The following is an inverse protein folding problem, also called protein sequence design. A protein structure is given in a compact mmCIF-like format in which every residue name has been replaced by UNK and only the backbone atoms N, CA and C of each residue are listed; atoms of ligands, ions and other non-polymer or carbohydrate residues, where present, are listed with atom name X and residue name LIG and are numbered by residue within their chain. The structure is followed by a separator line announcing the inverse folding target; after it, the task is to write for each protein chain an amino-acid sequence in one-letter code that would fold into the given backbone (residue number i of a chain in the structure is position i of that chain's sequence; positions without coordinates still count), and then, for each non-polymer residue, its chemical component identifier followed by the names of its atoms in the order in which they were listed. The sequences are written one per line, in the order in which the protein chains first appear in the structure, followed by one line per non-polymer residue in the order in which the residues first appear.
data_IF_474965893365
#
_entry.id   IF_474965893365
#
_cell.length_a   1.000
_cell.length_b   1.000
_cell.length_c   1.000
_cell.angle_alpha   90.00
_cell.angle_beta   90.00
_cell.angle_gamma   90.00
#
_symmetry.space_group_name_H-M   'P 1'
#
loop_
_entity.id
_entity.type
_entity.pdbx_description
1 polymer ?
#
# COMPACT_ATOMS: atom_id res chain seq x y z
N UNK A 1 -18.37 20.07 0.25
CA UNK A 1 -17.63 19.70 1.59
C UNK A 1 -17.15 18.65 2.32
N UNK A 2 -18.76 17.88 1.71
CA UNK A 2 -18.97 16.92 2.77
C UNK A 2 -18.57 15.89 2.34
N UNK A 3 -18.45 15.03 1.18
CA UNK A 3 -18.09 13.50 0.79
C UNK A 3 -16.78 13.17 1.11
N UNK A 4 -15.23 14.35 1.68
CA UNK A 4 -14.49 14.29 2.22
C UNK A 4 -14.08 14.10 2.97
N UNK A 5 -15.14 14.05 4.11
CA UNK A 5 -15.28 13.75 5.52
C UNK A 5 -15.76 12.48 5.91
N UNK A 6 -16.66 11.72 5.24
CA UNK A 6 -16.34 10.66 5.23
C UNK A 6 -16.04 9.24 4.42
N UNK A 7 -14.86 9.95 3.47
CA UNK A 7 -13.66 9.31 2.99
C UNK A 7 -12.67 9.28 3.57
N UNK A 8 -12.46 10.32 4.96
CA UNK A 8 -11.54 10.87 5.09
C UNK A 8 -11.39 9.78 6.87
N UNK A 9 -12.71 9.34 7.27
CA UNK A 9 -12.85 8.56 8.22
C UNK A 9 -12.96 7.27 7.85
N UNK A 10 -13.13 6.84 6.94
CA UNK A 10 -13.03 5.71 5.90
C UNK A 10 -11.48 5.45 5.81
N UNK A 11 -10.76 6.30 5.49
CA UNK A 11 -9.35 6.13 5.03
C UNK A 11 -8.96 5.71 6.94
N UNK A 12 -9.10 6.60 7.99
CA UNK A 12 -8.39 6.22 9.17
C UNK A 12 -9.09 4.87 9.72
N UNK A 13 -10.19 4.22 9.57
CA UNK A 13 -10.32 3.08 9.60
C UNK A 13 -9.49 1.61 8.92
N UNK A 14 -9.21 1.83 8.04
CA UNK A 14 -8.46 1.08 7.18
C UNK A 14 -7.14 1.62 7.54
N UNK A 15 -6.64 2.21 7.62
CA UNK A 15 -4.79 2.16 8.28
C UNK A 15 -5.26 1.65 9.40
N UNK A 16 -5.82 1.99 10.71
CA UNK A 16 -6.41 1.29 11.97
C UNK A 16 -5.55 -0.09 11.69
N UNK A 17 -6.53 -1.03 11.06
CA UNK A 17 -6.45 -1.76 10.76
C UNK A 17 -5.86 -2.49 9.68
N UNK A 18 -4.79 -2.20 9.18
CA UNK A 18 -3.34 -2.29 8.57
C UNK A 18 -2.16 -2.04 9.48
N UNK A 19 -2.55 -1.12 10.63
CA UNK A 19 -1.46 -1.64 11.84
C UNK A 19 -1.37 -2.48 13.06
N UNK A 20 -2.89 -3.04 12.77
CA UNK A 20 -3.13 -4.06 13.96
C UNK A 20 -4.13 -4.65 13.38
N UNK A 21 -4.25 -6.49 13.00
CA UNK A 21 -5.10 -6.98 12.94
C UNK A 21 -6.14 -6.88 13.98
N UNK A 22 -6.31 -6.82 15.51
CA UNK A 22 -7.17 -6.94 16.27
C UNK A 22 -8.01 -5.76 15.87
N UNK A 23 -7.38 -4.51 15.18
CA UNK A 23 -8.41 -3.72 15.24
C UNK A 23 -8.86 -3.48 13.70
N UNK A 24 -9.17 -4.35 12.98
CA UNK A 24 -9.51 -4.88 11.59
C UNK A 24 -10.99 -4.20 11.79
N UNK A 25 -11.82 -3.58 11.61
CA UNK A 25 -13.29 -3.03 11.14
C UNK A 25 -13.47 -4.18 10.33
N UNK A 26 -14.63 -4.71 11.03
CA UNK A 26 -15.89 -5.29 9.71
C UNK A 26 -16.39 -4.41 8.74
N UNK A 27 -16.82 -4.57 7.99
CA UNK A 27 -17.77 -3.33 6.77
C UNK A 27 -19.05 -2.93 7.97
N UNK A 28 -19.83 -4.09 8.69
CA UNK A 28 -20.96 -3.66 9.54
C UNK A 28 -20.28 -2.97 10.26
N UNK A 29 -18.73 -3.17 11.13
CA UNK A 29 -18.68 -2.28 12.00
C UNK A 29 -18.30 -0.41 12.20
N UNK A 30 -17.76 -0.80 10.63
CA UNK A 30 -17.38 1.00 10.10
C UNK A 30 -18.59 1.48 9.58
N UNK A 31 -19.73 1.00 9.27
CA UNK A 31 -21.15 1.09 8.67
C UNK A 31 -21.64 1.90 10.16
N UNK A 32 -21.91 0.92 11.11
CA UNK A 32 -22.08 1.09 13.03
C UNK A 32 -21.26 2.45 13.41
N UNK A 33 -20.60 2.43 13.00
CA UNK A 33 -19.38 3.50 13.81
C UNK A 33 -19.35 5.23 12.93
N UNK A 34 -19.81 4.76 11.61
CA UNK A 34 -20.39 6.03 10.72
C UNK A 34 -22.07 6.33 11.42
N UNK A 35 -22.84 5.66 11.89
CA UNK A 35 -24.23 5.71 12.04
C UNK A 35 -23.92 6.33 14.06
N UNK A 36 -22.92 6.00 14.41
CA UNK A 36 -22.90 6.65 16.08
C UNK A 36 -21.92 7.92 15.79
N UNK A 37 -21.44 8.37 14.80
CA UNK A 37 -20.91 9.78 14.35
C UNK A 37 -22.03 10.58 13.88
N UNK A 38 -23.05 9.90 13.14
CA UNK A 38 -24.31 11.21 12.71
C UNK A 38 -25.30 11.11 14.23
N UNK A 39 -25.31 10.42 15.30
CA UNK A 39 -25.85 10.74 16.20
C UNK A 39 -25.05 11.79 17.29
N UNK A 40 -23.82 11.69 17.20
CA UNK A 40 -22.82 12.46 17.54
C UNK A 40 -22.68 14.15 16.89
N UNK A 41 -23.58 13.98 15.61
CA UNK A 41 -23.36 15.28 14.71
C UNK A 41 -22.89 15.42 13.99
N UNK A 42 -21.63 14.66 14.26
CA UNK A 42 -20.19 15.08 13.11
C UNK A 42 -20.20 14.36 12.01
N UNK A 43 -21.39 13.61 11.59
CA UNK A 43 -21.85 13.50 9.75
C UNK A 43 -23.48 13.62 9.99
N UNK A 44 -23.51 13.48 8.80
CA UNK A 44 -25.55 13.66 8.61
C UNK A 44 -25.90 12.54 7.80
N UNK A 45 -26.87 12.25 8.50
CA UNK A 45 -27.57 10.20 7.73
C UNK A 45 -27.62 10.56 6.09
N UNK A 46 -28.06 11.43 5.76
CA UNK A 46 -27.85 11.51 4.27
C UNK A 46 -26.63 11.04 3.51
N UNK A 47 -25.68 11.43 4.54
CA UNK A 47 -23.76 11.52 3.61
C UNK A 47 -23.55 10.00 4.43
N UNK A 48 -24.38 9.15 4.71
CA UNK A 48 -23.43 7.96 5.38
C UNK A 48 -23.67 6.74 4.16
N UNK A 49 -22.36 6.67 3.52
CA UNK A 49 -22.37 5.37 2.72
C UNK A 49 -23.15 3.75 2.57
N UNK A 50 -23.61 3.24 2.04
CA UNK A 50 -24.31 1.88 2.47
C UNK A 50 -23.00 1.16 2.37
N UNK A 51 -23.03 0.04 2.90
CA UNK A 51 -21.80 -1.01 3.48
C UNK A 51 -21.43 -1.86 1.94
N UNK A 52 -22.39 -1.67 0.92
CA UNK A 52 -21.56 -1.78 -0.69
C UNK A 52 -20.97 -0.63 -1.26
N UNK A 53 -21.45 0.51 -0.38
CA UNK A 53 -20.60 1.73 -1.01
C UNK A 53 -19.04 1.76 -0.23
N UNK A 54 -19.31 1.63 0.90
CA UNK A 54 -18.21 1.39 1.88
C UNK A 54 -17.32 0.54 1.09
N UNK A 55 -17.53 -1.40 1.13
CA UNK A 55 -16.59 -2.47 0.39
C UNK A 55 -15.93 -1.96 -1.26
N UNK A 56 -16.83 -0.94 -2.06
CA UNK A 56 -16.12 -0.60 -3.21
C UNK A 56 -15.26 0.85 -2.83
N UNK A 57 -15.62 1.54 -1.79
CA UNK A 57 -14.47 2.68 -1.72
C UNK A 57 -13.19 2.04 -1.04
N UNK A 58 -13.12 0.69 -0.14
CA UNK A 58 -12.18 0.23 0.64
C UNK A 58 -10.98 -0.52 -0.70
N UNK A 59 -11.58 -1.53 -1.53
CA UNK A 59 -11.20 -2.05 -2.56
C UNK A 59 -10.13 -0.97 -3.47
N UNK A 60 -10.88 0.17 -4.07
CA UNK A 60 -10.50 1.32 -4.32
C UNK A 60 -8.95 1.94 -4.18
N UNK A 61 -9.45 2.16 -2.79
CA UNK A 61 -8.58 2.80 -2.02
C UNK A 61 -7.30 1.85 -1.91
N UNK A 62 -7.79 0.62 -1.06
CA UNK A 62 -6.82 -0.68 -1.26
C UNK A 62 -5.64 -0.81 -2.12
N UNK A 63 -6.22 -0.42 -3.76
CA UNK A 63 -5.64 -0.29 -4.64
C UNK A 63 -4.61 0.26 -5.40
N UNK A 64 -5.41 1.59 -4.83
CA UNK A 64 -4.53 3.21 -5.28
C UNK A 64 -3.30 3.25 -4.20
N UNK A 65 -3.81 2.73 -2.67
CA UNK A 65 -2.50 2.37 -0.94
C UNK A 65 -1.34 1.51 -1.87
N UNK A 66 -1.69 0.18 -2.17
CA UNK A 66 -0.31 -0.41 -2.79
C UNK A 66 0.15 0.23 -4.45
N UNK A 67 -0.41 0.68 -5.04
CA UNK A 67 0.37 1.04 -6.02
C UNK A 67 1.09 2.55 -5.90
N UNK A 68 0.68 3.30 -4.56
CA UNK A 68 1.87 4.54 -4.29
C UNK A 68 2.94 4.17 -3.35
N UNK A 69 2.92 2.93 -2.57
CA UNK A 69 3.56 1.74 -2.15
C UNK A 69 4.71 1.01 -3.05
N UNK A 70 4.33 0.39 -4.17
CA UNK A 70 5.32 0.22 -5.23
C UNK A 70 5.74 1.22 -5.87
N UNK A 71 5.41 2.59 -6.49
CA UNK A 71 6.04 3.63 -6.61
C UNK A 71 6.89 4.14 -6.20
N UNK A 72 6.68 4.25 -4.59
CA UNK A 72 8.07 4.89 -3.59
C UNK A 72 8.96 3.62 -3.55
N UNK A 73 8.96 2.51 -3.20
CA UNK A 73 9.57 1.50 -3.25
C UNK A 73 10.95 1.30 -4.38
N UNK A 74 10.40 1.57 -5.48
CA UNK A 74 11.02 1.76 -7.04
C UNK A 74 11.90 2.79 -6.99
N UNK A 75 10.95 4.12 -6.35
CA UNK A 75 11.66 5.55 -6.29
C UNK A 75 12.97 5.64 -5.41
N UNK A 76 12.83 4.71 -4.34
CA UNK A 76 14.03 3.99 -3.28
C UNK A 76 15.02 3.34 -3.70
N UNK A 77 14.53 2.40 -4.74
CA UNK A 77 15.74 1.75 -4.79
C UNK A 77 16.75 1.69 -6.35
N UNK A 78 15.85 3.59 -6.90
CA UNK A 78 16.88 3.92 -8.20
C UNK A 78 17.65 5.04 -7.19
N UNK A 79 17.43 5.37 -6.52
CA UNK A 79 17.97 6.34 -5.26
C UNK A 79 19.10 5.60 -4.56
N UNK A 80 19.25 5.02 -4.17
CA UNK A 80 20.12 3.70 -3.51
C UNK A 80 21.43 3.20 -4.45
N UNK A 81 20.61 3.01 -6.04
CA UNK A 81 21.73 3.09 -6.54
C UNK A 81 22.72 4.11 -7.45
N UNK A 82 21.97 5.51 -7.22
CA UNK A 82 22.77 6.70 -7.35
C UNK A 82 23.71 6.90 -6.35
N UNK A 83 23.83 6.63 -4.97
CA UNK A 83 24.68 6.97 -3.94
C UNK A 83 25.99 6.07 -4.10
N UNK A 84 25.47 5.20 -4.36
CA UNK A 84 26.37 3.90 -3.91
C UNK A 84 27.34 3.83 -5.67
N UNK A 85 27.43 5.19 -6.73
CA UNK A 85 27.93 5.77 -7.95
C UNK A 85 28.92 6.76 -7.08
N UNK A 86 28.82 7.78 -6.66
CA UNK A 86 29.76 8.56 -6.26
C UNK A 86 30.37 8.03 -5.15
N UNK A 87 30.88 6.92 -4.81
CA UNK A 87 32.06 6.85 -4.07
C UNK A 87 33.22 5.80 -4.41
N UNK A 88 32.80 5.07 -5.79
CA UNK A 88 33.86 4.36 -6.19
C UNK A 88 34.53 4.84 -7.99
N UNK A 89 34.93 5.96 -7.96
CA UNK A 89 35.51 6.63 -9.00
C UNK A 89 37.15 6.89 -8.20
N UNK A 90 37.63 5.73 -7.64
CA UNK A 90 39.44 5.81 -8.20
C UNK A 90 39.68 4.46 -7.79
N UNK A 91 40.23 3.88 -9.40
CA UNK A 91 41.13 2.92 -9.43
C UNK A 91 39.73 1.61 -9.04
N UNK A 92 40.04 1.02 -10.09
CA UNK A 92 40.27 -0.49 -10.17
C UNK A 92 39.98 -0.72 -11.90
N UNK A 93 40.17 -0.10 -13.19
CA UNK A 93 40.77 -0.97 -14.10
C UNK A 93 40.60 -2.37 -14.41
N UNK A 94 40.08 -3.09 -15.21
CA UNK A 94 39.98 -3.80 -16.05
C UNK A 94 39.90 -6.00 -15.40
N UNK A 95 38.80 -6.20 -15.94
CA UNK A 95 38.63 -7.49 -16.33
C UNK A 95 37.08 -8.19 -16.51
N UNK A 96 36.85 -8.51 -17.79
CA UNK A 96 35.69 -9.38 -18.42
C UNK A 96 35.64 -10.67 -17.44
N UNK A 97 34.07 -11.13 -17.33
CA UNK A 97 33.51 -12.01 -16.86
C UNK A 97 32.22 -12.07 -17.36
N UNK A 98 32.21 -12.63 -18.55
CA UNK A 98 31.22 -13.37 -19.12
C UNK A 98 30.06 -14.11 -18.27
N UNK A 99 28.57 -14.36 -18.81
CA UNK A 99 28.04 -15.05 -18.34
C UNK A 99 28.18 -16.65 -18.66
N UNK A 100 27.82 -17.07 -17.37
CA UNK A 100 28.31 -18.63 -17.24
C UNK A 100 27.16 -19.53 -17.90
N UNK A 101 27.26 -20.29 -18.87
CA UNK A 101 26.38 -21.41 -19.25
C UNK A 101 26.17 -22.45 -18.33
N UNK A 102 24.58 -22.43 -18.48
CA UNK A 102 24.22 -23.98 -17.66
C UNK A 102 24.26 -24.88 -17.79
N UNK A 103 25.11 -25.81 -17.44
CA UNK A 103 25.56 -26.91 -17.32
C UNK A 103 24.74 -27.99 -16.87
N UNK A 104 23.75 -28.30 -17.79
CA UNK A 104 22.65 -29.82 -16.68
C UNK A 104 23.16 -30.82 -16.91
N UNK A 105 24.06 -31.58 -15.74
CA UNK A 105 25.09 -32.82 -16.07
C UNK A 105 23.85 -33.97 -15.94
N UNK A 106 23.74 -34.71 -16.70
CA UNK A 106 23.00 -36.28 -16.65
C UNK A 106 23.65 -37.00 -15.58
N UNK A 107 22.69 -37.72 -15.14
CA UNK A 107 22.86 -39.58 -14.56
C UNK A 107 21.65 -39.70 -13.25
N UNK A 108 20.89 -40.73 -13.60
CA UNK A 108 21.22 -42.13 -13.72
C UNK A 108 19.83 -42.81 -13.16
N UNK A 109 19.71 -43.51 -14.35
CA UNK A 109 19.07 -44.94 -14.32
C UNK A 109 19.00 -45.72 -15.77
#
# INVERSE_FOLDING_TARGET
MYIKKSCSILARFFLAGNLRAVDRYSLENIHVSLLELVEEGKLTLEKIPTVKTIKGWIGRYSASFKKTASEQALVESNKENKENISETNVKRNSSQIEPRKHQKKDQNI
#
